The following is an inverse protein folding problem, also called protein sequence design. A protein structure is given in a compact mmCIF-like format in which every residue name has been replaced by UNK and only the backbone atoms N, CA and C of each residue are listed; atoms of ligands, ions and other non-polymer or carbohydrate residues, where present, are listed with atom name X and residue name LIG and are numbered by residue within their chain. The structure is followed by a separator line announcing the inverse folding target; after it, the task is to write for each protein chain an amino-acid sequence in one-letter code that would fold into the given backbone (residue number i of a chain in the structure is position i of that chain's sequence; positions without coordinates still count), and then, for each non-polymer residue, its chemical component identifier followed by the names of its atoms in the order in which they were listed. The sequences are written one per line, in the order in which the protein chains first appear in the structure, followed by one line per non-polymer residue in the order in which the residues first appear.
data_IF_166469695771
#
_entry.id   IF_166469695771
#
_cell.length_a   1.000
_cell.length_b   1.000
_cell.length_c   1.000
_cell.angle_alpha   90.00
_cell.angle_beta   90.00
_cell.angle_gamma   90.00
#
_symmetry.space_group_name_H-M   'P 1'
#
loop_
_entity.id
_entity.type
_entity.pdbx_description
1 polymer ?
#
# COMPACT_ATOMS: atom_id res chain seq x y z
N UNK A 1 33.17 -25.85 -21.14
CA UNK A 1 32.38 -24.64 -20.65
C UNK A 1 31.26 -24.68 -21.46
N UNK A 2 29.95 -24.58 -20.76
CA UNK A 2 29.00 -24.94 -20.77
C UNK A 2 28.57 -23.51 -21.61
N UNK A 3 27.74 -23.86 -23.02
CA UNK A 3 27.29 -22.84 -23.86
C UNK A 3 25.46 -22.81 -23.32
N UNK A 4 25.53 -22.14 -22.39
CA UNK A 4 23.92 -21.40 -22.19
C UNK A 4 23.29 -21.49 -23.44
N UNK A 5 22.75 -22.56 -23.61
CA UNK A 5 21.59 -22.64 -25.18
C UNK A 5 20.61 -21.18 -25.27
N UNK A 6 20.06 -20.72 -24.11
CA UNK A 6 18.97 -19.89 -23.93
C UNK A 6 19.81 -18.45 -23.12
N UNK A 7 19.20 -17.33 -23.46
CA UNK A 7 19.80 -15.85 -22.68
C UNK A 7 19.17 -16.19 -22.12
N UNK A 8 19.88 -15.66 -20.79
CA UNK A 8 19.28 -14.58 -20.16
C UNK A 8 17.87 -14.33 -19.79
N UNK A 9 17.00 -14.71 -19.43
CA UNK A 9 15.84 -14.02 -19.35
C UNK A 9 16.06 -12.30 -18.80
N UNK A 10 15.90 -11.20 -18.92
CA UNK A 10 15.76 -10.26 -18.43
C UNK A 10 15.49 -10.15 -17.15
N UNK A 11 15.43 -9.66 -16.34
CA UNK A 11 14.93 -9.46 -14.90
C UNK A 11 13.94 -9.08 -15.14
N UNK A 12 12.21 -9.26 -15.00
CA UNK A 12 11.31 -8.56 -14.80
C UNK A 12 10.29 -7.64 -13.45
N UNK A 13 10.77 -6.71 -12.81
CA UNK A 13 10.66 -5.93 -12.09
C UNK A 13 9.63 -5.45 -11.95
N UNK A 14 8.26 -6.03 -11.87
CA UNK A 14 7.28 -5.04 -12.23
C UNK A 14 6.73 -4.11 -10.95
N UNK A 15 6.27 -3.05 -11.28
CA UNK A 15 6.77 -1.53 -10.42
C UNK A 15 5.46 -0.67 -10.60
N UNK A 16 4.78 -0.27 -9.74
CA UNK A 16 3.62 0.51 -9.72
C UNK A 16 4.55 2.30 -9.94
N UNK A 17 4.53 2.74 -10.51
CA UNK A 17 4.80 4.26 -10.15
C UNK A 17 3.80 5.37 -9.90
N UNK A 18 4.29 6.69 -9.66
CA UNK A 18 3.52 7.90 -9.65
C UNK A 18 4.41 9.22 -9.67
N UNK A 19 4.04 10.13 -10.60
CA UNK A 19 4.40 10.66 -11.20
C UNK A 19 3.78 12.11 -11.00
N UNK A 20 3.99 13.26 -11.20
CA UNK A 20 3.38 14.75 -11.16
C UNK A 20 4.16 15.49 -12.13
N UNK A 21 3.11 16.05 -13.00
CA UNK A 21 3.36 17.21 -13.77
C UNK A 21 3.91 18.36 -12.93
N UNK A 22 4.92 19.47 -13.34
CA UNK A 22 5.41 20.71 -12.63
C UNK A 22 5.03 22.08 -12.95
N UNK A 23 5.25 21.47 -14.65
CA UNK A 23 5.06 22.73 -15.18
C UNK A 23 3.51 23.39 -16.17
N UNK A 24 2.42 22.10 -16.06
CA UNK A 24 1.26 22.26 -16.23
C UNK A 24 -0.37 22.18 -15.51
N UNK A 25 -0.76 23.93 -15.12
CA UNK A 25 -1.86 24.10 -14.35
C UNK A 25 -2.79 23.26 -14.36
N UNK A 26 -3.40 22.57 -15.79
CA UNK A 26 -4.27 21.60 -15.77
C UNK A 26 -3.68 20.43 -15.23
N UNK A 27 -3.04 20.05 -14.58
CA UNK A 27 -1.99 18.69 -14.03
C UNK A 27 -2.05 18.90 -12.69
N UNK A 28 -2.13 20.43 -12.01
CA UNK A 28 -2.04 20.99 -10.87
C UNK A 28 -2.88 19.84 -9.98
N UNK A 29 -2.29 19.42 -9.08
CA UNK A 29 -2.60 18.40 -7.72
C UNK A 29 -3.09 16.87 -8.40
N UNK A 30 -3.06 16.58 -9.62
CA UNK A 30 -3.21 15.38 -10.33
C UNK A 30 -1.88 14.30 -9.95
N UNK A 31 -1.57 13.13 -9.71
CA UNK A 31 -0.98 12.37 -9.75
C UNK A 31 -0.92 10.95 -10.95
N UNK A 32 -0.24 10.98 -11.73
CA UNK A 32 -0.33 9.95 -12.31
C UNK A 32 0.15 8.36 -11.75
N UNK A 33 -0.97 7.24 -12.26
CA UNK A 33 -0.31 6.00 -11.49
C UNK A 33 -0.49 5.09 -12.65
N UNK A 34 0.52 4.31 -12.85
CA UNK A 34 1.37 3.63 -14.04
C UNK A 34 1.68 2.37 -14.02
N UNK A 35 2.15 0.96 -14.69
CA UNK A 35 2.80 0.63 -14.13
C UNK A 35 3.84 0.02 -15.07
N UNK A 36 4.94 -0.42 -14.78
CA UNK A 36 5.88 -1.08 -15.80
C UNK A 36 6.96 -2.08 -15.55
N UNK A 37 7.55 -2.88 -15.83
CA UNK A 37 8.37 -4.08 -16.15
C UNK A 37 9.68 -3.82 -16.20
N UNK A 38 10.15 -2.50 -16.23
CA UNK A 38 11.10 -1.89 -16.51
C UNK A 38 11.69 -0.69 -15.56
N UNK A 39 12.76 0.07 -15.66
CA UNK A 39 12.42 1.86 -14.81
C UNK A 39 11.10 2.18 -15.20
N UNK A 40 11.08 2.96 -13.74
CA UNK A 40 10.04 3.98 -14.04
C UNK A 40 10.56 5.32 -15.06
N UNK A 41 11.62 5.54 -14.88
CA UNK A 41 12.06 6.73 -15.14
C UNK A 41 12.19 6.77 -16.73
N UNK A 42 13.02 5.45 -17.22
CA UNK A 42 12.49 5.06 -18.61
C UNK A 42 11.41 5.46 -19.44
N UNK A 43 10.33 4.59 -18.62
CA UNK A 43 9.20 4.72 -19.26
C UNK A 43 8.66 5.98 -19.30
N UNK A 44 8.37 6.39 -17.89
CA UNK A 44 8.02 8.10 -17.84
C UNK A 44 8.77 9.12 -19.33
N UNK A 45 10.35 8.90 -19.41
CA UNK A 45 10.67 9.85 -20.48
C UNK A 45 10.04 9.47 -21.45
N UNK A 46 10.00 7.91 -22.01
CA UNK A 46 9.06 7.74 -23.12
C UNK A 46 7.81 8.46 -23.37
N UNK A 47 6.73 8.33 -22.45
CA UNK A 47 5.70 8.96 -22.83
C UNK A 47 5.73 10.71 -22.42
N UNK A 48 6.61 11.38 -21.83
CA UNK A 48 6.85 12.46 -21.81
C UNK A 48 8.16 13.27 -22.98
N UNK A 49 8.87 12.46 -23.19
CA UNK A 49 9.80 12.84 -23.67
C UNK A 49 9.60 13.85 -24.85
N UNK A 50 8.70 14.24 -25.82
CA UNK A 50 8.38 14.74 -26.89
C UNK A 50 7.53 16.30 -26.40
N UNK A 51 6.95 16.03 -25.44
CA UNK A 51 5.87 17.07 -24.65
C UNK A 51 6.44 18.44 -23.82
N UNK A 52 7.91 18.39 -23.67
CA UNK A 52 8.17 19.75 -23.35
C UNK A 52 7.94 19.76 -21.72
N UNK A 53 7.28 18.58 -20.90
CA UNK A 53 6.52 18.56 -19.76
C UNK A 53 7.52 18.07 -18.94
N UNK A 54 7.70 19.04 -17.52
CA UNK A 54 8.82 18.85 -16.28
C UNK A 54 8.14 17.98 -15.84
N UNK A 55 8.18 16.85 -15.21
CA UNK A 55 7.79 15.82 -14.47
C UNK A 55 8.99 15.67 -13.10
N UNK A 56 8.23 15.21 -11.72
CA UNK A 56 8.56 14.82 -11.15
C UNK A 56 7.63 13.20 -10.58
N UNK A 57 8.70 11.95 -10.39
CA UNK A 57 8.17 10.56 -10.36
C UNK A 57 8.47 10.72 -8.25
N UNK A 58 7.17 10.36 -8.33
CA UNK A 58 7.02 10.57 -6.59
C UNK A 58 6.87 9.14 -5.47
N UNK A 59 6.80 8.34 -6.41
CA UNK A 59 6.77 6.54 -6.32
C UNK A 59 7.35 5.72 -7.34
N UNK A 60 8.04 4.62 -6.62
CA UNK A 60 8.30 3.78 -7.42
C UNK A 60 8.33 2.82 -6.20
N UNK A 61 7.54 1.28 -6.38
CA UNK A 61 7.06 0.10 -5.45
C UNK A 61 6.88 -0.81 -6.46
N UNK A 62 7.34 -1.87 -5.85
CA UNK A 62 7.16 -3.18 -6.35
C UNK A 62 5.59 -3.57 -6.52
N UNK A 63 5.50 -3.86 -7.36
CA UNK A 63 4.07 -4.29 -7.89
C UNK A 63 3.90 -6.13 -7.69
N UNK A 64 4.44 -6.74 -6.49
CA UNK A 64 4.26 -7.66 -5.85
C UNK A 64 3.59 -7.89 -4.76
N UNK A 65 2.35 -8.84 -4.51
CA UNK A 65 2.01 -9.55 -3.79
C UNK A 65 2.63 -10.30 -2.33
N UNK A 66 2.24 -10.04 -1.47
CA UNK A 66 2.92 -11.19 -0.54
C UNK A 66 2.80 -12.60 -0.65
N UNK A 67 1.46 -12.92 -1.77
CA UNK A 67 1.98 -14.88 -2.31
C UNK A 67 3.06 -14.90 -3.31
N UNK A 68 3.35 -14.00 -3.64
CA UNK A 68 4.41 -13.93 -4.87
C UNK A 68 3.79 -13.57 -6.17
N UNK A 69 2.60 -13.04 -6.31
CA UNK A 69 1.92 -13.03 -7.54
C UNK A 69 2.21 -11.40 -7.82
N UNK A 70 2.04 -10.52 -9.10
CA UNK A 70 2.07 -9.35 -9.10
C UNK A 70 0.80 -9.16 -9.50
N UNK A 71 0.51 -7.67 -9.13
CA UNK A 71 -0.33 -6.68 -10.28
C UNK A 71 0.01 -5.41 -10.66
N UNK A 72 -0.99 -5.11 -11.03
CA UNK A 72 -1.15 -4.08 -12.06
C UNK A 72 -1.71 -2.41 -11.57
N UNK A 73 -1.58 -1.50 -12.24
CA UNK A 73 -2.08 -0.41 -12.59
C UNK A 73 -3.38 -0.45 -12.22
N UNK A 74 -4.00 -0.96 -13.03
CA UNK A 74 -5.49 -0.92 -13.01
C UNK A 74 -6.30 -1.99 -11.63
N UNK A 75 -5.40 -2.64 -10.81
CA UNK A 75 -5.59 -2.93 -9.71
C UNK A 75 -6.22 -2.03 -8.70
N UNK A 76 -4.94 -1.30 -8.39
CA UNK A 76 -4.47 0.58 -8.04
C UNK A 76 -5.73 1.14 -8.64
N UNK A 77 -6.09 1.76 -9.90
CA UNK A 77 -6.96 2.47 -10.37
C UNK A 77 -8.09 1.90 -9.34
N UNK A 78 -8.41 0.75 -10.16
CA UNK A 78 -9.78 -0.08 -9.14
C UNK A 78 -9.93 0.50 -7.29
N UNK A 79 -8.47 0.51 -6.96
CA UNK A 79 -8.64 0.76 -5.28
C UNK A 79 -9.02 2.34 -5.32
N UNK A 80 -8.59 2.81 -5.99
CA UNK A 80 -8.09 4.54 -5.59
C UNK A 80 -10.03 4.89 -5.76
N UNK A 81 -10.30 4.42 -7.26
CA UNK A 81 -12.09 4.66 -7.82
C UNK A 81 -12.48 4.31 -6.44
N UNK A 82 -12.50 3.23 -5.71
CA UNK A 82 -13.60 2.26 -4.61
C UNK A 82 -13.41 3.17 -3.61
N UNK A 83 -12.10 4.04 -3.19
CA UNK A 83 -11.97 5.43 -2.36
C UNK A 83 -12.42 6.75 -2.72
N UNK A 84 -13.48 6.44 -4.11
CA UNK A 84 -14.35 7.67 -3.85
C UNK A 84 -13.67 8.88 -4.77
N UNK A 85 -11.69 8.60 -5.41
CA UNK A 85 -10.90 9.78 -5.23
C UNK A 85 -11.75 10.20 -7.03
N UNK A 86 -11.65 11.37 -7.45
CA UNK A 86 -11.83 11.71 -8.81
C UNK A 86 -10.71 11.72 -9.70
N UNK A 87 -11.11 10.75 -10.80
CA UNK A 87 -10.50 10.69 -11.45
C UNK A 87 -10.97 11.17 -12.85
N UNK A 88 -10.29 12.61 -13.29
CA UNK A 88 -10.77 12.92 -14.15
C UNK A 88 -10.36 12.55 -15.76
N UNK A 89 -8.94 12.11 -15.94
CA UNK A 89 -8.42 11.30 -17.03
C UNK A 89 -7.54 9.98 -16.73
N UNK A 90 -8.70 8.76 -17.10
CA UNK A 90 -8.06 7.70 -17.41
C UNK A 90 -7.32 7.18 -16.09
N UNK A 91 -5.58 7.52 -16.21
CA UNK A 91 -4.54 7.42 -15.02
C UNK A 91 -4.29 8.12 -14.19
N UNK A 92 -4.91 9.31 -14.63
CA UNK A 92 -4.33 10.73 -13.60
C UNK A 92 -6.02 10.80 -12.50
N UNK A 93 -5.37 10.65 -10.97
CA UNK A 93 -6.17 11.19 -10.27
C UNK A 93 -6.11 11.81 -9.07
N UNK A 94 -7.15 13.09 -8.77
CA UNK A 94 -6.54 14.20 -7.43
C UNK A 94 -6.76 13.53 -6.61
N UNK A 95 -5.84 13.08 -5.58
CA UNK A 95 -5.14 12.61 -4.61
C UNK A 95 -3.55 12.91 -4.31
N UNK A 96 -3.35 12.38 -2.72
CA UNK A 96 -2.34 12.61 -2.12
C UNK A 96 -1.30 11.38 -2.81
N UNK A 97 0.02 11.27 -2.09
CA UNK A 97 0.93 10.29 -2.39
C UNK A 97 0.89 8.95 -1.23
N UNK A 98 0.24 9.78 -0.32
CA UNK A 98 -0.60 8.49 0.79
C UNK A 98 -1.45 7.95 0.29
N UNK A 99 -2.35 8.07 -0.22
CA UNK A 99 -3.54 7.45 -0.75
C UNK A 99 -3.59 6.45 -1.84
N UNK A 100 -2.15 6.47 -2.90
CA UNK A 100 -1.57 5.71 -3.73
C UNK A 100 -0.79 4.48 -2.94
N UNK A 101 0.21 4.67 -2.10
CA UNK A 101 1.07 4.23 -0.91
C UNK A 101 -0.16 3.09 -0.34
N UNK A 102 -0.91 3.89 0.37
CA UNK A 102 -2.04 3.11 0.96
C UNK A 102 -2.41 1.68 0.18
N UNK A 103 -3.38 2.12 -0.98
CA UNK A 103 -3.75 1.39 -2.41
C UNK A 103 -2.81 0.05 -2.85
N UNK A 104 -1.34 0.69 -2.82
CA UNK A 104 -0.71 -0.59 -3.15
C UNK A 104 -0.25 -1.60 -1.86
N UNK A 105 -0.40 -1.02 -0.82
CA UNK A 105 0.10 -2.12 0.52
C UNK A 105 -1.34 -2.78 0.24
N UNK A 106 -2.57 -2.16 0.38
CA UNK A 106 -3.95 -3.14 0.69
C UNK A 106 -3.67 -4.07 -0.13
N UNK A 107 -3.36 -3.60 -1.41
CA UNK A 107 -3.78 -4.57 -2.80
C UNK A 107 -1.93 -6.20 -2.68
N UNK A 108 -0.95 -5.16 -1.71
CA UNK A 108 -0.17 -6.36 -1.38
C UNK A 108 -0.26 -7.30 -0.48
N UNK A 109 -0.99 -6.67 0.43
CA UNK A 109 -1.59 -7.45 1.55
C UNK A 109 -2.99 -8.67 1.08
N UNK A 110 -3.44 -8.54 -0.10
CA UNK A 110 -4.66 -9.26 -0.31
C UNK A 110 -5.86 -8.72 -0.18
N UNK A 111 -5.86 -6.80 0.66
CA UNK A 111 -7.27 -6.21 1.03
C UNK A 111 -7.70 -6.01 0.09
N UNK A 112 -8.54 -6.88 -0.34
CA UNK A 112 -9.74 -6.17 -1.58
C UNK A 112 -11.10 -5.68 -1.35
N UNK A 113 -11.25 -5.23 0.01
CA UNK A 113 -11.89 -4.23 0.53
C UNK A 113 -11.72 -2.81 0.84
N UNK A 114 -12.21 -1.91 0.48
CA UNK A 114 -11.77 -0.46 0.66
C UNK A 114 -13.38 -0.27 1.73
N UNK A 115 -14.25 -0.76 2.32
CA UNK A 115 -15.02 -1.03 3.42
C UNK A 115 -13.95 -0.31 4.53
N UNK A 116 -14.36 0.57 4.65
CA UNK A 116 -13.65 1.68 5.87
C UNK A 116 -13.49 0.75 6.69
N UNK A 117 -12.28 0.55 7.31
CA UNK A 117 -11.72 0.55 8.65
C UNK A 117 -11.84 1.98 9.24
N UNK A 118 -13.15 2.05 9.34
CA UNK A 118 -13.71 3.15 10.13
C UNK A 118 -13.25 2.72 11.23
N UNK A 119 -12.29 3.65 12.42
CA UNK A 119 -11.75 3.84 13.41
C UNK A 119 -12.54 3.14 14.84
N UNK A 120 -14.37 3.18 14.39
CA UNK A 120 -15.92 2.89 15.04
C UNK A 120 -15.92 1.12 15.12
N UNK A 121 -14.50 0.53 14.64
CA UNK A 121 -14.66 -0.72 14.88
C UNK A 121 -14.69 -0.98 16.39
N UNK A 122 -16.38 -1.66 16.72
CA UNK A 122 -16.31 -1.80 18.11
C UNK A 122 -15.91 -3.39 18.49
N UNK A 123 -15.00 -3.35 19.70
CA UNK A 123 -14.08 -4.64 19.75
C UNK A 123 -15.70 -5.87 20.11
N UNK A 124 -15.16 -7.08 19.93
CA UNK A 124 -16.39 -8.25 20.13
C UNK A 124 -16.04 -8.31 21.62
N UNK A 125 -17.25 -9.24 22.15
CA UNK A 125 -17.63 -8.93 23.94
C UNK A 125 -16.44 -9.46 24.14
N UNK A 126 -15.65 -10.55 23.79
CA UNK A 126 -14.71 -11.01 23.79
C UNK A 126 -13.55 -10.70 23.85
N UNK A 127 -12.96 -9.44 23.07
CA UNK A 127 -11.89 -8.63 23.34
C UNK A 127 -12.06 -7.94 24.19
N UNK A 128 -13.59 -7.35 24.30
CA UNK A 128 -13.45 -5.80 25.34
C UNK A 128 -13.38 -6.61 26.90
N UNK A 129 -13.76 -8.01 26.98
CA UNK A 129 -13.78 -8.87 28.40
C UNK A 129 -12.10 -9.07 28.73
N UNK A 130 -11.31 -9.41 27.39
CA UNK A 130 -9.98 -10.04 27.83
C UNK A 130 -9.04 -8.57 27.50
N UNK A 131 -9.57 -7.10 27.22
CA UNK A 131 -8.93 -6.29 27.51
C UNK A 131 -9.07 -5.41 28.75
N UNK A 132 -10.36 -5.78 29.25
CA UNK A 132 -10.63 -5.07 30.75
C UNK A 132 -10.07 -6.25 31.89
N UNK A 133 -9.93 -7.57 31.66
CA UNK A 133 -8.99 -8.42 32.51
C UNK A 133 -7.71 -7.82 32.84
N UNK A 134 -7.12 -8.04 31.46
CA UNK A 134 -5.86 -7.40 31.53
C UNK A 134 -5.17 -6.48 32.04
N UNK A 135 -6.33 -5.07 32.24
CA UNK A 135 -6.29 -3.84 33.17
C UNK A 135 -6.65 -4.15 34.50
N UNK A 136 -7.37 -5.37 34.85
CA UNK A 136 -7.19 -5.13 35.82
C UNK A 136 -6.25 -5.51 36.99
N UNK A 137 -5.64 -6.63 35.76
CA UNK A 137 -4.21 -7.37 36.15
C UNK A 137 -3.30 -6.24 36.20
N UNK A 138 -2.99 -5.42 35.65
CA UNK A 138 -1.88 -4.78 35.46
C UNK A 138 -2.41 -3.36 36.88
N UNK A 139 -3.30 -2.75 36.55
CA UNK A 139 -3.57 -1.92 38.12
C UNK A 139 -3.58 -2.49 39.48
N UNK A 140 -4.10 -3.72 39.60
CA UNK A 140 -3.92 -4.94 40.75
C UNK A 140 -2.39 -5.05 40.93
N UNK A 141 -1.47 -5.33 40.26
CA UNK A 141 -0.01 -5.74 39.78
C UNK A 141 0.75 -4.38 40.60
N UNK A 142 0.64 -3.21 39.75
CA UNK A 142 1.49 -1.98 40.60
C UNK A 142 0.87 -1.83 41.69
N UNK A 143 -0.12 -1.83 42.37
CA UNK A 143 -0.61 -1.38 43.76
C UNK A 143 0.20 -2.64 44.81
N UNK A 144 0.10 -3.35 44.59
CA UNK A 144 1.03 -4.28 45.72
C UNK A 144 2.50 -4.94 45.17
N UNK A 145 3.25 -4.79 43.92
CA UNK A 145 4.36 -5.54 43.64
C UNK A 145 4.58 -4.10 42.93
N UNK A 146 5.14 -3.15 43.63
CA UNK A 146 6.43 -2.15 43.03
C UNK A 146 7.84 -2.74 42.42
N UNK A 147 8.38 -3.76 42.81
CA UNK A 147 9.60 -4.68 42.22
C UNK A 147 9.50 -5.76 41.41
N UNK A 148 8.41 -6.29 40.59
CA UNK A 148 8.52 -7.03 39.98
C UNK A 148 7.75 -6.38 38.23
N UNK A 149 8.08 -7.04 37.58
CA UNK A 149 7.56 -6.97 36.20
C UNK A 149 6.57 -8.01 35.94
N UNK A 150 5.09 -7.13 35.70
CA UNK A 150 4.16 -8.03 35.75
C UNK A 150 4.20 -8.97 34.56
N UNK A 151 3.51 -10.29 34.04
CA UNK A 151 3.30 -11.07 33.43
C UNK A 151 2.23 -11.21 32.94
N UNK A 152 1.70 -10.43 31.69
CA UNK A 152 0.00 -11.44 31.46
C UNK A 152 0.21 -12.03 30.01
N UNK A 153 -0.75 -13.75 29.89
CA UNK A 153 -0.35 -14.23 29.18
C UNK A 153 -1.82 -14.28 28.54
N UNK A 154 -2.15 -14.09 26.78
CA UNK A 154 -2.86 -13.79 26.29
C UNK A 154 -2.71 -15.52 25.42
N UNK A 155 -3.60 -16.06 25.59
CA UNK A 155 -4.36 -17.39 24.85
C UNK A 155 -5.39 -17.26 23.65
N UNK A 156 -4.83 -16.62 23.06
CA UNK A 156 -6.44 -16.60 21.79
C UNK A 156 -5.95 -18.07 21.11
N UNK A 157 -6.97 -18.13 20.67
CA UNK A 157 -7.20 -19.23 19.95
C UNK A 157 -7.49 -18.48 18.56
N UNK A 158 -6.69 -18.92 17.54
CA UNK A 158 -6.97 -18.41 16.01
C UNK A 158 -7.79 -19.54 15.45
N UNK A 159 -9.15 -18.82 15.42
CA UNK A 159 -10.41 -19.55 14.68
C UNK A 159 -9.65 -18.82 12.79
N UNK A 160 -9.74 -20.51 12.10
CA UNK A 160 -9.59 -20.20 10.95
C UNK A 160 -11.04 -20.30 10.19
#
# INVERSE_FOLDING_TARGET
MSKTFFPSRPESNPTIYAYKILNASDRKGLLKVGFTNRSAQERVKEQLGTTGLSYKIVLEESAMRNDGSAFTDHDVHRYLKQMKLPNPDGEWFECDLKDVVSAVLAIRNGESNVEHRTLDFKMRPEQEDAVEKTMQYFNSFNNENHDKTPHFLWNAKMRY
#
